data_IF_567348120786
#
_entry.id   IF_567348120786
#
_cell.length_a   1.000
_cell.length_b   1.000
_cell.length_c   1.000
_cell.angle_alpha   90.00
_cell.angle_beta   90.00
_cell.angle_gamma   90.00
#
_symmetry.space_group_name_H-M   'P 1'
#
loop_
_entity.id
_entity.type
_entity.pdbx_description
1 polymer ?
#
# COMPACT_ATOMS: atom_id res chain seq x y z
N UNK A 1 -48.86 38.29 -25.99
CA UNK A 1 -50.05 38.30 -27.22
C UNK A 1 -48.87 36.84 -28.20
N UNK A 2 -50.16 35.83 -28.59
CA UNK A 2 -49.74 35.31 -29.73
C UNK A 2 -48.69 34.07 -30.05
N UNK A 3 -49.64 32.77 -29.14
CA UNK A 3 -50.01 31.77 -30.37
C UNK A 3 -49.55 31.47 -32.13
N UNK A 4 -49.61 29.73 -31.41
CA UNK A 4 -49.45 29.49 -33.16
C UNK A 4 -48.11 28.58 -33.21
N UNK A 5 -48.57 27.40 -33.64
CA UNK A 5 -49.47 26.25 -33.83
C UNK A 5 -48.71 24.45 -34.14
N UNK A 6 -49.13 24.15 -33.65
CA UNK A 6 -48.53 22.06 -34.36
C UNK A 6 -48.64 22.14 -35.51
N UNK A 7 -47.72 21.47 -35.81
CA UNK A 7 -48.49 20.11 -36.97
C UNK A 7 -47.46 18.82 -36.44
N UNK A 8 -48.03 17.62 -36.62
CA UNK A 8 -47.90 16.61 -36.61
C UNK A 8 -48.26 16.19 -37.82
N UNK A 9 -46.95 15.02 -38.47
CA UNK A 9 -47.52 14.07 -39.90
C UNK A 9 -46.87 13.08 -39.44
N UNK A 10 -47.96 12.03 -39.67
CA UNK A 10 -47.99 10.29 -39.28
C UNK A 10 -47.27 9.83 -40.80
N UNK A 11 -46.80 9.02 -41.23
CA UNK A 11 -47.02 7.88 -42.09
C UNK A 11 -45.46 7.44 -42.66
N UNK A 12 -45.18 6.17 -42.53
CA UNK A 12 -45.75 4.69 -43.28
C UNK A 12 -45.05 3.44 -43.31
N UNK A 13 -45.29 2.78 -42.74
CA UNK A 13 -44.27 1.27 -42.80
C UNK A 13 -44.01 1.16 -44.97
N UNK A 14 -42.66 0.54 -44.53
CA UNK A 14 -42.57 -0.58 -45.39
C UNK A 14 -41.48 -1.73 -45.35
N UNK A 15 -41.98 -2.81 -45.16
CA UNK A 15 -41.71 -4.42 -44.80
C UNK A 15 -40.76 -4.82 -46.00
N UNK A 16 -39.70 -5.21 -46.01
CA UNK A 16 -39.12 -5.99 -47.35
C UNK A 16 -38.42 -7.23 -46.28
N UNK A 17 -38.58 -8.38 -46.23
CA UNK A 17 -38.06 -9.58 -46.04
C UNK A 17 -37.02 -9.83 -47.34
N UNK A 18 -35.90 -10.46 -46.94
CA UNK A 18 -34.85 -11.34 -47.92
C UNK A 18 -33.88 -12.00 -47.34
N UNK A 19 -33.89 -13.46 -47.51
CA UNK A 19 -33.80 -14.23 -46.90
C UNK A 19 -32.61 -14.98 -46.97
N UNK A 20 -31.74 -15.04 -46.31
CA UNK A 20 -30.71 -16.64 -46.01
C UNK A 20 -29.33 -16.44 -46.52
N UNK A 21 -28.24 -16.19 -46.49
CA UNK A 21 -26.94 -17.13 -46.13
C UNK A 21 -26.33 -17.56 -44.79
N UNK A 22 -26.47 -18.77 -44.44
CA UNK A 22 -25.74 -19.45 -43.05
C UNK A 22 -24.27 -19.76 -43.60
N UNK A 23 -23.49 -18.92 -43.03
CA UNK A 23 -22.28 -18.83 -43.19
C UNK A 23 -21.77 -19.53 -41.28
N UNK A 24 -21.71 -20.69 -40.53
CA UNK A 24 -21.35 -21.30 -39.41
C UNK A 24 -19.48 -20.91 -39.65
N UNK A 25 -19.00 -19.91 -38.91
CA UNK A 25 -17.96 -19.79 -38.04
C UNK A 25 -17.88 -19.88 -36.75
N UNK A 26 -17.72 -21.09 -36.75
CA UNK A 26 -17.59 -21.23 -34.72
C UNK A 26 -16.59 -20.54 -34.37
N UNK A 27 -16.55 -19.46 -34.16
CA UNK A 27 -16.28 -18.46 -32.75
C UNK A 27 -16.34 -19.52 -31.67
N UNK A 28 -15.69 -19.99 -31.09
CA UNK A 28 -15.22 -20.21 -30.09
C UNK A 28 -15.54 -19.28 -28.99
N UNK A 29 -16.64 -19.15 -28.44
CA UNK A 29 -17.06 -18.01 -26.97
C UNK A 29 -16.29 -18.81 -26.28
N UNK A 30 -15.24 -17.79 -25.57
CA UNK A 30 -14.40 -17.95 -24.26
C UNK A 30 -15.86 -17.21 -23.06
N UNK A 31 -16.46 -18.44 -22.54
CA UNK A 31 -17.03 -18.40 -21.70
C UNK A 31 -16.48 -17.39 -20.97
N UNK A 32 -17.32 -15.89 -20.22
CA UNK A 32 -16.59 -15.16 -19.23
C UNK A 32 -16.61 -16.24 -17.66
N UNK A 33 -15.30 -16.25 -17.51
CA UNK A 33 -15.39 -16.94 -16.18
C UNK A 33 -15.77 -16.03 -15.56
N UNK A 34 -16.86 -16.07 -14.86
CA UNK A 34 -17.81 -15.98 -13.64
C UNK A 34 -17.31 -16.00 -12.34
N UNK A 35 -15.98 -15.77 -12.40
CA UNK A 35 -15.83 -15.31 -10.62
C UNK A 35 -16.67 -14.55 -9.82
N UNK A 36 -17.07 -15.45 -9.08
CA UNK A 36 -17.82 -14.78 -8.00
C UNK A 36 -17.41 -13.58 -7.25
N UNK A 37 -18.68 -12.69 -7.17
CA UNK A 37 -18.30 -11.22 -6.81
C UNK A 37 -17.39 -11.89 -5.19
N UNK A 38 -16.25 -11.38 -5.15
CA UNK A 38 -15.41 -11.58 -3.80
C UNK A 38 -15.90 -11.85 -2.90
N UNK A 39 -16.21 -12.54 -2.26
CA UNK A 39 -16.26 -12.68 -0.49
C UNK A 39 -16.08 -10.89 -0.19
N UNK A 40 -17.34 -10.65 1.02
CA UNK A 40 -16.63 -9.43 1.93
C UNK A 40 -15.11 -9.83 2.91
N UNK A 41 -14.26 -8.96 2.89
CA UNK A 41 -13.79 -8.90 3.90
C UNK A 41 -14.05 -9.63 5.14
N UNK A 42 -14.12 -10.38 6.11
CA UNK A 42 -14.32 -10.70 7.54
C UNK A 42 -14.21 -8.84 8.39
N UNK A 43 -15.24 -8.57 8.64
CA UNK A 43 -15.20 -7.61 9.70
C UNK A 43 -14.45 -8.29 11.44
N UNK A 44 -13.62 -6.90 11.79
CA UNK A 44 -12.67 -7.50 13.19
C UNK A 44 -13.61 -8.33 14.13
N UNK A 45 -14.85 -7.94 13.97
CA UNK A 45 -15.73 -8.39 15.78
C UNK A 45 -16.19 -9.99 15.14
N UNK A 46 -16.22 -10.38 13.95
CA UNK A 46 -16.35 -11.51 13.53
C UNK A 46 -15.48 -12.40 13.92
N UNK A 47 -13.72 -11.95 13.58
CA UNK A 47 -12.71 -12.66 13.86
C UNK A 47 -12.20 -12.59 15.17
N UNK A 48 -12.16 -11.65 15.61
CA UNK A 48 -11.90 -11.32 17.25
C UNK A 48 -12.86 -10.94 18.12
N UNK A 49 -12.28 -11.16 19.27
CA UNK A 49 -13.39 -11.49 20.23
C UNK A 49 -13.19 -10.23 21.38
N UNK A 50 -13.90 -9.75 21.84
CA UNK A 50 -14.03 -8.53 22.98
C UNK A 50 -13.33 -7.30 21.80
N UNK A 51 -13.78 -7.19 20.77
CA UNK A 51 -13.52 -5.96 19.89
C UNK A 51 -14.93 -4.81 20.38
N UNK A 52 -14.73 -3.79 21.10
CA UNK A 52 -15.44 -3.15 21.58
C UNK A 52 -15.70 -1.46 20.94
N UNK A 53 -14.69 -0.98 20.37
CA UNK A 53 -14.47 0.46 20.33
C UNK A 53 -14.13 0.82 18.50
N UNK A 54 -13.30 -0.39 18.23
CA UNK A 54 -13.29 -0.63 16.86
C UNK A 54 -14.13 -1.74 15.88
N UNK A 55 -15.25 -1.67 16.45
CA UNK A 55 -16.04 -2.60 15.05
C UNK A 55 -16.59 -1.91 13.83
N UNK A 56 -16.54 -2.97 13.28
CA UNK A 56 -17.40 -2.51 11.76
C UNK A 56 -16.18 -2.09 10.82
N UNK A 57 -15.26 -2.19 10.93
CA UNK A 57 -14.06 -2.36 9.63
C UNK A 57 -13.47 -3.68 9.53
N UNK A 58 -13.43 -3.55 8.41
CA UNK A 58 -12.16 -4.60 7.99
C UNK A 58 -11.14 -5.59 8.97
N UNK A 59 -10.59 -6.62 8.88
CA UNK A 59 -9.30 -7.12 9.55
C UNK A 59 -8.18 -6.98 9.31
N UNK A 60 -8.16 -6.03 8.52
CA UNK A 60 -6.96 -5.88 8.00
C UNK A 60 -6.43 -4.42 8.39
N UNK A 61 -7.60 -3.60 7.74
CA UNK A 61 -7.56 -2.33 8.95
C UNK A 61 -7.67 -2.34 9.87
N UNK A 62 -8.08 -3.40 10.84
CA UNK A 62 -7.97 -3.71 12.34
C UNK A 62 -6.85 -3.39 12.55
N UNK A 63 -5.70 -4.65 12.47
CA UNK A 63 -4.38 -5.00 12.51
C UNK A 63 -3.31 -3.52 11.84
N UNK A 64 -3.63 -2.47 11.27
CA UNK A 64 -2.84 -1.42 10.49
C UNK A 64 -3.77 -0.71 12.37
N UNK A 65 -4.51 -0.65 12.49
CA UNK A 65 -5.06 0.37 13.25
C UNK A 65 -3.83 -0.11 14.63
N UNK A 66 -4.29 -1.37 15.00
CA UNK A 66 -3.18 -1.63 16.14
C UNK A 66 -1.83 -1.30 16.03
N UNK A 67 -1.03 -1.47 14.73
CA UNK A 67 0.04 -0.68 14.29
C UNK A 67 -0.03 0.88 14.59
N UNK A 68 -0.97 1.47 14.26
CA UNK A 68 -1.09 3.42 14.66
C UNK A 68 -0.68 3.54 15.95
N UNK A 69 -1.68 2.52 16.46
CA UNK A 69 -1.62 2.94 18.36
C UNK A 69 -0.18 2.62 18.71
N UNK A 70 0.49 1.22 18.16
CA UNK A 70 1.51 1.13 18.93
C UNK A 70 3.03 1.80 18.39
N UNK A 71 2.84 2.50 17.32
CA UNK A 71 3.66 3.65 17.02
C UNK A 71 3.76 5.17 17.68
N UNK A 72 2.57 5.22 17.99
CA UNK A 72 2.01 6.61 18.73
C UNK A 72 2.23 7.03 19.75
N UNK A 73 2.60 5.84 20.73
CA UNK A 73 3.09 5.07 22.19
C UNK A 73 4.07 4.86 22.26
N UNK A 74 5.07 4.14 20.69
CA UNK A 74 6.02 3.41 21.00
C UNK A 74 6.06 2.51 22.04
N UNK A 75 5.35 1.81 21.77
CA UNK A 75 4.74 0.32 22.31
C UNK A 75 4.94 -0.72 21.52
N UNK A 76 5.12 -2.30 21.91
CA UNK A 76 4.37 -3.00 20.96
C UNK A 76 2.94 -3.96 21.26
N UNK A 77 2.89 -4.66 21.16
CA UNK A 77 1.65 -5.52 20.77
C UNK A 77 1.41 -6.10 22.83
N UNK A 78 2.70 -6.74 23.07
CA UNK A 78 2.60 -7.33 24.38
C UNK A 78 2.53 -6.07 25.42
N UNK A 79 3.00 -5.00 25.40
CA UNK A 79 2.82 -3.76 26.40
C UNK A 79 1.32 -3.44 26.56
N UNK A 80 0.63 -3.78 25.66
CA UNK A 80 -0.68 -3.36 26.13
C UNK A 80 -1.74 -4.66 26.48
N UNK A 81 -1.34 -5.92 25.54
CA UNK A 81 -1.80 -6.84 26.14
C UNK A 81 -1.13 -8.11 26.95
N UNK A 82 -1.52 -9.04 27.44
CA UNK A 82 -1.17 -9.83 27.91
C UNK A 82 0.47 -10.61 27.56
N UNK A 83 1.53 -10.79 28.45
CA UNK A 83 2.32 -11.82 27.93
C UNK A 83 1.91 -12.91 26.98
N UNK A 84 1.20 -13.78 27.92
CA UNK A 84 0.43 -14.96 27.23
C UNK A 84 0.15 -15.20 25.88
N UNK A 85 -0.09 -13.57 25.69
CA UNK A 85 -1.06 -13.94 23.95
C UNK A 85 0.08 -13.90 22.69
N UNK A 86 1.64 -13.87 23.45
CA UNK A 86 2.61 -14.37 22.01
C UNK A 86 2.27 -15.78 22.43
N UNK A 87 1.95 -16.40 22.95
CA UNK A 87 2.21 -18.08 22.84
C UNK A 87 0.84 -18.66 22.26
N UNK A 88 -0.37 -17.55 23.15
CA UNK A 88 -2.41 -17.84 22.88
C UNK A 88 -2.62 -16.85 22.69
N UNK A 89 -3.09 -16.81 20.86
CA UNK A 89 -3.48 -16.22 20.14
C UNK A 89 -5.16 -15.67 20.86
N UNK A 90 -5.49 -16.51 21.59
CA UNK A 90 -7.10 -16.29 22.58
C UNK A 90 -6.73 -15.35 23.43
N UNK A 91 -5.88 -15.18 24.25
CA UNK A 91 -5.43 -14.06 25.29
C UNK A 91 -5.18 -12.74 24.85
N UNK A 92 -5.52 -12.53 23.23
CA UNK A 92 -5.33 -10.84 23.21
C UNK A 92 -6.58 -10.38 23.25
N UNK A 93 -8.10 -11.23 23.57
CA UNK A 93 -9.10 -10.60 23.97
C UNK A 93 -8.97 -10.26 25.52
N UNK A 94 -8.14 -10.71 26.67
CA UNK A 94 -8.04 -10.48 27.92
C UNK A 94 -8.07 -8.82 28.16
N UNK A 95 -8.33 -8.61 28.95
CA UNK A 95 -8.55 -6.87 29.30
C UNK A 95 -7.64 -7.04 30.26
N UNK A 96 -6.68 -5.56 29.80
CA UNK A 96 -5.79 -5.14 30.85
C UNK A 96 -5.90 -3.77 31.13
N UNK A 97 -5.48 -3.29 32.06
CA UNK A 97 -5.61 -1.54 32.82
C UNK A 97 -5.00 -0.90 31.23
N UNK A 98 -4.08 -0.76 30.44
CA UNK A 98 -3.94 -0.15 29.71
C UNK A 98 -4.41 -0.98 28.16
N UNK A 99 -5.04 -1.49 28.10
CA UNK A 99 -6.17 -1.62 27.33
C UNK A 99 -7.25 -1.19 26.94
N UNK A 100 -7.92 -1.07 28.61
CA UNK A 100 -9.32 -0.15 29.59
C UNK A 100 -8.71 1.10 28.77
N UNK A 101 -7.63 1.81 28.82
CA UNK A 101 -7.15 2.96 28.89
C UNK A 101 -7.31 3.24 27.38
N UNK A 102 -6.24 2.65 26.15
CA UNK A 102 -6.41 2.94 25.32
C UNK A 102 -8.34 3.12 24.65
N UNK A 103 -8.95 2.30 24.93
CA UNK A 103 -10.44 2.26 24.56
C UNK A 103 -11.15 3.50 25.00
N UNK A 104 -10.94 4.34 26.76
CA UNK A 104 -10.96 5.27 26.66
C UNK A 104 -10.56 6.46 25.54
N UNK A 105 -9.41 6.43 25.71
CA UNK A 105 -8.84 7.47 24.81
C UNK A 105 -9.14 7.59 23.15
N UNK A 106 -9.46 6.03 22.87
CA UNK A 106 -9.83 6.32 21.66
C UNK A 106 -11.43 6.54 21.28
N UNK A 107 -12.61 6.63 22.59
CA UNK A 107 -13.56 7.40 22.48
C UNK A 107 -13.26 8.49 22.43
N UNK A 108 -12.42 9.52 23.32
CA UNK A 108 -12.01 11.03 23.41
C UNK A 108 -11.48 12.03 22.51
N UNK A 109 -10.85 10.82 21.39
CA UNK A 109 -10.35 11.27 20.02
C UNK A 109 -11.63 11.38 18.86
N UNK A 110 -11.82 10.20 19.08
CA UNK A 110 -13.49 10.34 18.16
C UNK A 110 -14.23 11.31 18.57
N UNK A 111 -15.01 11.36 20.24
CA UNK A 111 -15.24 12.73 20.00
C UNK A 111 -14.78 14.09 19.82
N UNK A 112 -13.68 14.35 19.67
CA UNK A 112 -13.06 15.72 19.94
C UNK A 112 -12.86 15.72 18.29
N UNK A 113 -12.91 15.00 17.51
CA UNK A 113 -12.89 15.03 16.12
C UNK A 113 -14.22 15.30 15.63
N UNK A 114 -15.12 14.32 15.90
CA UNK A 114 -16.54 14.90 15.63
C UNK A 114 -17.44 15.75 16.06
N UNK A 115 -16.98 16.54 17.54
CA UNK A 115 -17.55 17.61 17.88
C UNK A 115 -16.70 19.15 17.53
N UNK A 116 -15.24 19.20 17.06
CA UNK A 116 -14.61 20.19 17.11
C UNK A 116 -13.94 20.16 15.18
N UNK A 117 -14.07 19.17 14.53
CA UNK A 117 -13.58 18.88 13.29
C UNK A 117 -14.39 18.52 12.49
N UNK A 118 -15.79 18.05 12.51
CA UNK A 118 -17.00 17.74 11.36
C UNK A 118 -16.81 16.28 11.23
N UNK A 119 -16.22 15.47 12.03
CA UNK A 119 -15.67 14.48 12.14
C UNK A 119 -14.34 13.62 11.15
N UNK A 120 -13.74 14.77 10.83
CA UNK A 120 -12.48 14.63 9.92
C UNK A 120 -11.55 14.64 11.27
N UNK A 121 -10.37 13.42 10.67
CA UNK A 121 -9.41 12.90 11.75
C UNK A 121 -8.48 13.80 11.45
N UNK A 122 -8.56 15.03 12.66
CA UNK A 122 -7.60 16.13 12.57
C UNK A 122 -6.61 15.74 13.59
N UNK A 123 -7.49 15.31 14.83
CA UNK A 123 -6.45 14.80 16.09
C UNK A 123 -6.75 13.52 16.00
N UNK A 124 -5.17 12.59 16.06
CA UNK A 124 -4.67 11.26 16.52
C UNK A 124 -4.35 10.78 17.96
N UNK A 125 -3.66 9.62 17.82
CA UNK A 125 -3.16 9.37 19.07
C UNK A 125 -1.66 10.06 18.94
N UNK A 126 -1.24 10.07 18.00
CA UNK A 126 -0.05 10.21 17.71
C UNK A 126 0.50 12.73 18.13
N UNK A 127 -1.51 12.98 17.68
CA UNK A 127 -1.35 14.60 18.40
C UNK A 127 -0.76 15.19 19.46
N UNK A 128 -0.92 14.03 20.04
CA UNK A 128 -0.52 14.11 21.75
C UNK A 128 0.41 13.44 22.22
N UNK A 129 0.72 12.16 21.55
CA UNK A 129 1.72 11.37 22.24
C UNK A 129 3.19 11.27 21.45
N UNK A 130 3.34 11.49 20.32
CA UNK A 130 4.39 11.70 19.46
C UNK A 130 5.18 10.48 19.99
N UNK A 131 4.98 9.52 19.71
CA UNK A 131 6.01 7.88 19.87
C UNK A 131 6.19 8.00 21.50
N UNK A 132 5.83 8.87 22.79
CA UNK A 132 5.59 8.35 24.11
C UNK A 132 4.19 7.82 24.63
N UNK A 133 4.68 7.02 25.72
CA UNK A 133 3.44 6.85 26.12
C UNK A 133 2.84 7.92 27.30
N UNK A 134 3.47 8.50 27.90
CA UNK A 134 3.31 10.21 28.76
C UNK A 134 2.84 10.86 27.35
N UNK A 135 1.71 11.62 27.06
CA UNK A 135 1.68 13.03 26.16
C UNK A 135 1.93 14.02 26.39
N UNK A 136 2.52 14.54 25.62
CA UNK A 136 3.58 16.11 25.99
C UNK A 136 2.80 17.15 26.17
N UNK A 137 2.82 17.91 27.35
CA UNK A 137 1.82 18.47 27.72
C UNK A 137 2.82 20.08 27.78
N UNK A 138 3.94 19.82 28.14
CA UNK A 138 4.81 21.08 28.82
C UNK A 138 5.60 21.53 26.94
N UNK A 139 5.30 22.89 27.15
CA UNK A 139 6.34 23.53 25.78
C UNK A 139 7.49 23.40 25.82
N UNK A 140 8.33 22.54 25.29
CA UNK A 140 9.83 23.10 24.90
C UNK A 140 10.16 24.04 24.45
N UNK A 141 11.23 24.61 25.19
CA UNK A 141 12.11 25.74 25.34
C UNK A 141 13.33 25.30 24.05
N UNK A 142 13.83 24.32 24.03
CA UNK A 142 14.85 24.14 23.00
C UNK A 142 14.13 24.27 21.66
N UNK A 143 13.02 23.47 21.76
CA UNK A 143 12.35 23.29 20.08
C UNK A 143 11.82 24.97 19.99
N UNK A 144 11.41 25.73 20.57
CA UNK A 144 11.25 26.99 21.08
C UNK A 144 12.17 28.35 20.59
N UNK A 145 13.14 27.91 20.88
CA UNK A 145 14.80 28.93 20.75
C UNK A 145 15.81 28.03 20.32
N UNK A 146 15.50 27.04 20.03
CA UNK A 146 17.16 26.31 19.66
C UNK A 146 16.52 26.32 18.06
N UNK A 147 17.68 25.35 17.53
CA UNK A 147 17.52 25.34 15.63
C UNK A 147 16.50 24.73 15.59
N UNK A 148 15.30 24.84 14.88
CA UNK A 148 14.09 24.45 14.24
C UNK A 148 14.50 22.97 13.81
N UNK A 149 14.03 21.90 14.56
CA UNK A 149 14.41 20.92 13.59
C UNK A 149 13.97 20.61 12.14
N UNK A 150 14.57 19.91 11.10
CA UNK A 150 14.16 19.74 9.75
C UNK A 150 12.93 19.46 9.52
N UNK A 151 12.00 19.67 8.76
CA UNK A 151 10.78 18.91 8.43
C UNK A 151 11.31 17.38 7.99
N UNK A 152 10.40 16.67 8.39
CA UNK A 152 10.44 15.38 7.94
C UNK A 152 10.20 15.15 6.14
N UNK A 153 10.79 15.23 5.63
CA UNK A 153 10.74 15.06 3.96
C UNK A 153 9.30 14.04 3.84
N UNK A 154 9.48 13.25 4.58
CA UNK A 154 8.51 12.34 4.28
C UNK A 154 6.99 12.64 4.92
N UNK A 155 6.54 13.38 5.19
CA UNK A 155 5.66 14.40 6.19
C UNK A 155 4.53 15.06 4.47
N UNK A 156 3.18 14.60 4.46
CA UNK A 156 2.49 14.85 3.55
C UNK A 156 2.38 16.13 3.43
N UNK A 157 2.01 17.01 2.57
CA UNK A 157 2.15 18.12 2.02
C UNK A 157 0.16 18.57 1.58
N UNK A 158 -0.08 19.46 2.73
CA UNK A 158 -1.56 19.61 2.63
C UNK A 158 -1.93 20.65 1.54
N UNK A 159 -1.50 21.92 1.60
CA UNK A 159 -0.76 22.81 0.82
C UNK A 159 0.40 23.60 0.84
N UNK A 160 0.78 23.17 -0.47
CA UNK A 160 2.06 23.05 -1.15
C UNK A 160 2.13 24.53 -2.01
N UNK A 161 3.09 25.53 -1.48
CA UNK A 161 3.16 26.76 -2.50
C UNK A 161 4.50 26.26 -3.56
N UNK A 162 4.42 25.89 -4.59
CA UNK A 162 5.18 25.20 -5.27
C UNK A 162 6.61 26.57 -5.58
N UNK A 163 7.60 26.05 -5.12
CA UNK A 163 9.20 27.14 -5.25
C UNK A 163 8.95 27.24 -6.82
N UNK A 164 9.40 28.46 -7.12
CA UNK A 164 9.21 29.55 -8.40
C UNK A 164 10.88 28.67 -9.51
N UNK A 165 10.45 27.99 -10.63
CA UNK A 165 10.99 27.77 -11.06
C UNK A 165 11.95 25.87 -11.07
N UNK A 166 10.85 25.41 -9.50
CA UNK A 166 11.21 23.82 -9.45
C UNK A 166 10.43 23.14 -10.86
N UNK A 167 10.84 22.22 -11.18
CA UNK A 167 10.38 20.89 -11.99
C UNK A 167 8.54 20.87 -11.88
N UNK A 168 8.03 20.58 -12.72
CA UNK A 168 6.60 20.17 -12.68
C UNK A 168 6.75 18.64 -11.92
N UNK A 169 5.79 18.20 -11.83
CA UNK A 169 5.12 17.04 -11.58
C UNK A 169 5.44 16.09 -12.94
N UNK A 170 5.08 16.43 -14.00
CA UNK A 170 5.20 15.89 -15.56
C UNK A 170 6.53 15.42 -15.82
N UNK A 171 7.58 16.42 -15.61
CA UNK A 171 8.50 16.99 -16.03
C UNK A 171 9.50 15.94 -15.31
N UNK A 172 9.40 15.72 -13.95
CA UNK A 172 10.47 14.64 -12.81
C UNK A 172 9.63 13.19 -13.31
N UNK A 173 9.05 12.96 -13.53
CA UNK A 173 8.42 11.76 -13.82
C UNK A 173 8.78 10.87 -15.31
N UNK A 174 9.01 12.21 -16.37
CA UNK A 174 9.37 11.79 -17.71
C UNK A 174 11.00 11.32 -17.55
N UNK A 175 11.64 12.52 -16.47
CA UNK A 175 13.03 12.33 -16.47
C UNK A 175 13.01 10.51 -15.73
N UNK A 176 12.20 10.13 -15.01
CA UNK A 176 12.58 9.05 -14.30
C UNK A 176 11.89 8.07 -15.21
N UNK A 177 11.25 8.37 -15.98
CA UNK A 177 10.72 7.17 -17.39
C UNK A 177 11.62 7.15 -17.83
N UNK A 178 12.29 7.97 -18.63
CA UNK A 178 13.54 7.94 -19.46
C UNK A 178 15.11 7.66 -18.81
N UNK A 179 15.33 7.87 -17.05
CA UNK A 179 16.30 7.39 -16.28
C UNK A 179 16.34 5.72 -16.49
N UNK A 180 15.10 4.74 -16.60
CA UNK A 180 14.74 3.38 -16.13
C UNK A 180 14.58 3.05 -17.24
N UNK A 181 14.64 3.25 -18.50
CA UNK A 181 14.91 2.63 -20.30
C UNK A 181 14.23 3.43 -20.64
N UNK A 182 13.55 4.20 -20.53
CA UNK A 182 12.49 4.55 -21.30
C UNK A 182 11.10 4.20 -21.98
N UNK A 183 10.46 4.84 -22.16
CA UNK A 183 9.09 4.45 -22.35
C UNK A 183 8.83 2.74 -23.43
N UNK A 184 9.60 2.88 -24.71
CA UNK A 184 9.68 2.20 -25.32
C UNK A 184 10.31 0.27 -24.75
N UNK A 185 11.23 0.46 -23.87
CA UNK A 185 11.49 -0.66 -23.09
C UNK A 185 10.65 -0.96 -22.12
N UNK A 186 10.28 0.17 -20.96
CA UNK A 186 9.06 -0.41 -20.20
C UNK A 186 7.98 -0.84 -20.34
N UNK A 187 7.80 -0.36 -22.07
CA UNK A 187 6.10 -1.09 -22.72
C UNK A 187 6.99 -2.70 -22.76
N UNK A 188 7.83 -3.36 -23.47
CA UNK A 188 8.65 -4.53 -23.90
C UNK A 188 8.73 -5.18 -22.29
N UNK A 189 8.06 -4.81 -21.36
CA UNK A 189 8.73 -5.56 -19.91
C UNK A 189 7.03 -6.43 -19.51
N UNK A 190 7.01 -7.14 -19.91
CA UNK A 190 5.79 -8.13 -19.63
C UNK A 190 5.74 -9.36 -18.59
N UNK A 191 7.06 -9.44 -17.76
CA UNK A 191 6.92 -10.13 -16.76
C UNK A 191 8.32 -9.85 -16.23
N UNK A 192 8.65 -10.36 -14.56
CA UNK A 192 9.50 -10.13 -13.98
C UNK A 192 10.00 -11.41 -13.25
N UNK A 193 10.73 -12.56 -13.10
CA UNK A 193 10.85 -13.13 -11.71
C UNK A 193 12.60 -12.70 -10.93
N UNK A 194 12.33 -12.75 -9.99
CA UNK A 194 13.67 -12.30 -9.12
C UNK A 194 13.90 -13.54 -7.86
N UNK A 195 14.85 -13.92 -7.54
CA UNK A 195 15.27 -14.96 -6.89
C UNK A 195 16.21 -13.57 -5.54
N UNK A 196 16.27 -13.85 -4.45
CA UNK A 196 17.32 -13.16 -3.37
C UNK A 196 17.29 -13.60 -2.18
N UNK A 197 17.14 -12.79 -1.47
CA UNK A 197 16.68 -13.20 -0.01
C UNK A 197 15.84 -11.86 0.94
N UNK A 198 15.13 -11.88 1.96
CA UNK A 198 14.59 -11.00 2.88
C UNK A 198 15.15 -11.13 4.16
N UNK A 199 15.48 -10.21 4.91
CA UNK A 199 15.60 -10.43 6.41
C UNK A 199 14.64 -9.05 6.84
N UNK A 200 14.02 -9.42 8.21
CA UNK A 200 13.22 -8.44 8.55
C UNK A 200 13.12 -8.96 10.25
N UNK A 201 12.05 -8.59 11.21
CA UNK A 201 12.05 -8.88 12.43
C UNK A 201 11.62 -10.24 12.83
N UNK A 202 11.01 -10.94 12.05
CA UNK A 202 10.26 -12.50 11.82
C UNK A 202 11.34 -13.45 11.30
N UNK A 203 12.68 -12.71 11.02
CA UNK A 203 13.85 -13.64 10.96
C UNK A 203 14.65 -13.19 11.72
N UNK A 204 14.48 -12.02 12.83
CA UNK A 204 15.62 -11.98 13.84
C UNK A 204 16.75 -11.23 12.68
N UNK A 205 16.46 -10.47 11.57
CA UNK A 205 17.09 -9.81 10.69
C UNK A 205 18.14 -10.74 9.83
N UNK A 206 18.56 -12.25 9.86
CA UNK A 206 18.93 -13.34 9.11
C UNK A 206 18.02 -13.31 7.83
N UNK A 207 19.38 -13.60 7.17
CA UNK A 207 18.57 -13.66 5.59
C UNK A 207 18.10 -15.02 4.97
N UNK A 208 16.80 -14.91 4.69
CA UNK A 208 16.33 -16.09 4.32
C UNK A 208 15.83 -15.95 2.62
N UNK A 209 15.99 -17.37 1.75
CA UNK A 209 15.48 -16.92 0.36
C UNK A 209 14.21 -16.25 -0.03
N UNK A 210 14.24 -15.81 -0.68
CA UNK A 210 13.24 -14.95 -1.12
C UNK A 210 12.70 -15.03 -2.89
N UNK A 211 11.55 -14.91 -3.14
CA UNK A 211 11.15 -14.71 -4.90
C UNK A 211 10.12 -14.02 -4.92
N UNK A 212 10.17 -12.94 -5.80
CA UNK A 212 9.02 -12.56 -6.68
C UNK A 212 8.99 -13.25 -7.74
N UNK A 213 7.58 -12.73 -8.16
CA UNK A 213 7.10 -12.86 -9.65
C UNK A 213 6.36 -11.88 -10.03
N UNK A 214 6.18 -10.90 -11.07
CA UNK A 214 5.79 -9.93 -11.69
C UNK A 214 5.02 -10.30 -13.13
N UNK A 215 3.88 -9.40 -13.18
CA UNK A 215 3.54 -9.73 -14.50
C UNK A 215 2.57 -8.57 -14.77
N UNK A 216 2.78 -7.93 -15.61
CA UNK A 216 2.00 -6.84 -16.64
C UNK A 216 0.66 -7.15 -17.12
N UNK A 217 -0.26 -6.30 -16.73
CA UNK A 217 -0.35 -5.40 -16.41
C UNK A 217 -0.73 -4.93 -14.53
N UNK A 218 0.58 -4.91 -13.61
CA UNK A 218 0.40 -5.08 -12.65
C UNK A 218 -0.27 -6.30 -11.37
N UNK A 219 0.06 -7.39 -12.07
CA UNK A 219 0.42 -8.65 -10.57
C UNK A 219 1.77 -9.10 -10.47
N UNK A 220 1.62 -9.04 -9.14
CA UNK A 220 2.77 -9.59 -8.12
C UNK A 220 2.54 -10.71 -6.73
N UNK A 221 3.24 -11.35 -7.07
CA UNK A 221 3.49 -12.43 -5.94
C UNK A 221 5.20 -12.15 -5.38
N UNK A 222 5.12 -12.15 -4.04
CA UNK A 222 6.24 -12.13 -2.98
C UNK A 222 5.98 -13.68 -2.06
N UNK A 223 7.10 -14.13 -1.92
CA UNK A 223 7.19 -15.33 -1.41
C UNK A 223 8.51 -15.47 -0.70
N UNK A 224 8.64 -15.66 0.95
CA UNK A 224 9.67 -15.18 2.11
C UNK A 224 9.29 -16.64 2.87
N UNK A 225 10.72 -17.10 3.14
CA UNK A 225 10.72 -18.52 3.40
C UNK A 225 11.43 -18.45 5.25
N UNK A 226 10.88 -17.84 5.87
CA UNK A 226 11.30 -17.58 7.56
C UNK A 226 11.40 -19.66 8.41
N UNK A 227 11.99 -19.68 9.23
CA UNK A 227 11.93 -20.74 9.33
C UNK A 227 10.31 -21.00 9.98
N UNK A 228 9.61 -20.35 10.57
CA UNK A 228 8.63 -20.38 10.98
C UNK A 228 7.48 -20.91 9.83
N UNK A 229 7.80 -20.89 8.29
CA UNK A 229 7.03 -20.87 7.64
C UNK A 229 6.77 -19.82 6.36
N UNK A 230 6.20 -20.37 5.30
CA UNK A 230 6.15 -19.33 4.51
C UNK A 230 5.35 -18.59 4.44
N UNK A 231 5.76 -17.24 4.04
CA UNK A 231 5.13 -15.84 4.22
C UNK A 231 4.99 -15.75 2.46
N UNK A 232 3.44 -15.08 2.04
CA UNK A 232 3.44 -14.70 0.68
C UNK A 232 1.98 -13.71 0.51
N UNK A 233 2.81 -13.22 0.07
CA UNK A 233 2.09 -11.67 -0.45
C UNK A 233 1.96 -11.87 -2.13
N UNK A 234 0.64 -11.36 -2.23
CA UNK A 234 -0.43 -11.60 -3.73
C UNK A 234 -1.05 -10.43 -4.31
N UNK A 235 -0.84 -9.87 -5.27
CA UNK A 235 -2.11 -9.28 -6.06
C UNK A 235 -2.13 -9.91 -7.45
N UNK A 236 -3.33 -9.86 -7.60
CA UNK A 236 -3.28 -11.05 -8.84
C UNK A 236 -4.13 -9.21 -9.55
N UNK A 237 -4.41 -8.17 -9.89
CA UNK A 237 -4.51 -7.03 -10.46
C UNK A 237 -5.75 -6.75 -10.09
N UNK A 238 -6.40 -7.21 -8.84
CA UNK A 238 -7.44 -6.59 -8.54
C UNK A 238 -7.90 -6.84 -6.97
N UNK A 239 -7.67 -8.34 -6.05
CA UNK A 239 -7.42 -8.07 -4.89
C UNK A 239 -6.37 -8.64 -4.32
N UNK A 240 -5.88 -8.42 -3.12
CA UNK A 240 -4.81 -8.75 -2.44
C UNK A 240 -5.09 -9.94 -1.22
N UNK A 241 -3.52 -10.61 -0.83
CA UNK A 241 -3.72 -11.35 0.11
C UNK A 241 -2.25 -11.32 0.79
N UNK A 242 -2.47 -11.75 2.10
CA UNK A 242 -1.52 -11.80 2.55
C UNK A 242 -1.43 -13.57 3.36
N UNK A 243 -0.82 -14.17 2.94
CA UNK A 243 -0.79 -15.90 4.18
C UNK A 243 0.67 -15.25 4.57
N UNK A 244 0.51 -15.78 5.95
CA UNK A 244 1.86 -16.04 6.78
C UNK A 244 1.83 -16.85 8.13
N UNK A 245 2.47 -17.42 8.35
CA UNK A 245 2.30 -19.18 9.71
C UNK A 245 2.91 -18.06 10.55
N UNK A 246 2.99 -16.89 10.93
CA UNK A 246 3.64 -16.11 11.97
C UNK A 246 2.48 -14.93 12.45
N UNK A 247 1.90 -14.88 11.41
CA UNK A 247 0.36 -14.02 11.82
C UNK A 247 -0.23 -14.58 12.79
N UNK A 248 -1.33 -13.83 13.44
CA UNK A 248 -2.75 -13.72 13.98
C UNK A 248 -3.97 -14.85 13.40
N UNK A 249 -3.53 -14.11 12.00
CA UNK A 249 -3.99 -14.65 10.62
C UNK A 249 -3.77 -15.38 10.24
N UNK A 250 -4.13 -16.64 9.44
CA UNK A 250 -2.75 -17.28 8.35
C UNK A 250 -3.21 -16.70 7.13
N UNK A 251 -4.27 -16.18 6.87
CA UNK A 251 -4.88 -15.63 5.84
C UNK A 251 -5.35 -14.29 5.64
N UNK A 252 -5.31 -13.25 5.25
CA UNK A 252 -5.33 -12.37 5.54
C UNK A 252 -6.21 -11.90 3.66
N UNK A 253 -7.45 -10.96 3.56
CA UNK A 253 -7.80 -10.58 2.80
C UNK A 253 -7.22 -8.92 2.59
N UNK A 254 -6.63 -8.25 1.72
CA UNK A 254 -6.55 -6.80 1.62
C UNK A 254 -7.28 -5.82 1.25
N UNK A 255 -7.60 -4.39 1.74
CA UNK A 255 -8.72 -3.59 1.77
C UNK A 255 -7.94 -2.49 1.45
N UNK A 256 -8.73 -1.21 1.23
CA UNK A 256 -8.75 -0.21 1.35
C UNK A 256 -7.24 0.31 1.30
N UNK A 257 -6.33 0.81 2.08
CA UNK A 257 -4.87 1.35 1.67
C UNK A 257 -4.32 0.09 1.92
N UNK A 258 -4.16 -1.07 2.42
CA UNK A 258 -3.03 -2.07 2.46
C UNK A 258 -3.67 -2.58 0.85
N UNK A 259 -4.98 -3.13 0.51
CA UNK A 259 -4.77 -3.23 -0.96
C UNK A 259 -4.23 -2.03 -1.85
N UNK A 260 -3.80 -0.95 -1.83
CA UNK A 260 -3.61 0.23 -2.23
C UNK A 260 -1.95 -0.07 -2.52
N UNK A 261 -1.39 -0.60 -0.75
CA UNK A 261 0.26 -0.61 -0.79
C UNK A 261 0.56 -1.80 -1.89
N UNK A 262 -0.22 -3.16 -1.76
CA UNK A 262 0.42 -4.43 -2.52
C UNK A 262 0.17 -3.70 -4.13
N UNK A 263 -1.23 -3.05 -4.86
CA UNK A 263 -1.09 -2.48 -5.82
C UNK A 263 0.10 -1.30 -6.46
N UNK A 264 0.19 -0.85 -5.78
CA UNK A 264 1.24 -0.03 -6.13
C UNK A 264 2.76 -0.79 -6.01
N UNK A 265 3.09 -1.28 -5.23
CA UNK A 265 4.23 -2.10 -5.13
C UNK A 265 4.21 -3.04 -6.86
N UNK A 266 3.09 -3.72 -7.21
CA UNK A 266 3.34 -4.12 -8.42
C UNK A 266 2.90 -3.21 -9.44
N UNK A 267 2.57 -1.93 -9.47
CA UNK A 267 2.97 -1.24 -10.53
C UNK A 267 4.19 -0.56 -10.55
N UNK A 268 4.94 -0.51 -9.69
CA UNK A 268 6.26 0.11 -9.40
C UNK A 268 7.37 -1.43 -10.13
N UNK A 269 6.91 -2.16 -10.08
CA UNK A 269 7.03 -3.45 -10.98
C UNK A 269 7.73 -3.09 -12.64
N UNK A 270 6.47 -2.38 -13.00
CA UNK A 270 6.02 -1.87 -14.27
C UNK A 270 5.96 -0.31 -14.64
N UNK A 271 6.58 0.53 -14.41
CA UNK A 271 6.36 2.14 -14.00
C UNK A 271 6.07 3.18 -15.24
N UNK A 272 6.62 2.13 -16.37
CA UNK A 272 5.72 2.59 -17.62
C UNK A 272 4.26 3.41 -17.77
N UNK A 273 3.24 3.28 -16.78
CA UNK A 273 2.22 3.85 -16.27
C UNK A 273 2.30 4.22 -15.55
N UNK A 274 2.82 5.06 -14.16
CA UNK A 274 3.25 5.24 -13.13
C UNK A 274 2.06 6.57 -13.06
N UNK A 275 2.18 7.62 -14.42
CA UNK A 275 1.23 8.74 -14.38
C UNK A 275 0.10 8.32 -14.86
N UNK A 276 -0.76 7.32 -15.20
CA UNK A 276 -1.62 7.20 -15.00
C UNK A 276 -2.71 6.54 -14.07
N UNK A 277 -1.49 5.56 -12.68
CA UNK A 277 -1.90 4.96 -11.90
C UNK A 277 -2.14 5.98 -10.74
N UNK A 278 -1.41 7.07 -10.67
CA UNK A 278 -1.30 7.93 -9.25
C UNK A 278 -2.07 8.95 -10.24
N UNK A 279 -3.16 9.78 -9.23
CA UNK A 279 -3.78 11.39 -9.77
C UNK A 279 -3.55 12.32 -8.76
N UNK A 280 -3.85 13.57 -9.43
CA UNK A 280 -3.96 14.60 -8.82
C UNK A 280 -2.26 15.30 -8.17
N UNK A 281 -1.74 14.97 -8.76
CA UNK A 281 -0.09 15.05 -8.75
C UNK A 281 0.14 16.43 -8.79
N UNK A 282 1.24 16.17 -7.59
CA UNK A 282 2.15 17.77 -7.38
C UNK A 282 3.46 17.67 -7.31
N UNK A 283 4.10 18.71 -7.61
CA UNK A 283 5.15 18.95 -7.93
C UNK A 283 5.76 20.58 -7.27
N UNK A 284 6.70 21.00 -7.41
CA UNK A 284 7.39 22.50 -7.18
C UNK A 284 7.76 22.27 -5.12
N UNK A 285 8.04 20.66 -4.64
CA UNK A 285 8.54 21.07 -3.47
C UNK A 285 9.67 21.71 -3.53
N UNK A 286 9.90 22.43 -2.05
CA UNK A 286 11.35 22.64 -1.71
C UNK A 286 12.76 21.67 -2.01
N UNK A 287 13.52 21.89 -2.35
CA UNK A 287 14.55 20.99 -2.65
C UNK A 287 15.05 20.00 -0.73
N UNK A 288 14.90 18.75 -1.11
CA UNK A 288 15.12 18.54 0.07
C UNK A 288 16.82 16.97 -0.43
N UNK A 289 17.02 16.82 0.96
CA UNK A 289 17.73 15.00 0.98
C UNK A 289 17.15 13.90 1.30
N UNK A 290 17.47 12.88 0.90
CA UNK A 290 17.68 11.15 1.58
C UNK A 290 19.13 11.07 1.42
N UNK A 291 19.20 10.45 2.34
CA UNK A 291 20.83 10.07 2.50
C UNK A 291 21.71 10.29 2.22
N UNK A 292 21.64 11.83 2.40
CA UNK A 292 22.85 12.58 1.52
C UNK A 292 23.03 13.20 -0.21
N UNK A 293 21.54 12.25 -0.50
CA UNK A 293 21.01 12.41 -1.82
C UNK A 293 20.25 13.92 -2.11
N UNK A 294 20.68 14.67 -2.97
CA UNK A 294 20.09 16.31 -3.20
C UNK A 294 18.63 15.28 -4.64
N UNK A 295 17.33 15.16 -3.68
CA UNK A 295 15.86 14.70 -4.53
C UNK A 295 14.81 15.62 -5.10
N UNK A 296 14.69 15.58 -5.56
CA UNK A 296 13.23 16.25 -6.39
C UNK A 296 12.07 14.98 -5.95
N UNK A 297 10.99 16.07 -5.66
CA UNK A 297 9.65 14.88 -4.57
C UNK A 297 8.89 15.01 -5.85
N UNK A 298 7.82 14.20 -5.55
CA UNK A 298 6.09 14.63 -6.28
C UNK A 298 5.12 13.87 -5.37
N UNK A 299 4.16 14.13 -5.38
CA UNK A 299 2.75 13.59 -4.54
C UNK A 299 1.89 13.11 -4.87
N UNK A 300 1.40 12.46 -5.11
CA UNK A 300 -0.20 11.56 -5.73
C UNK A 300 -1.14 11.19 -4.95
N UNK A 301 -2.43 10.61 -5.58
CA UNK A 301 -3.02 9.75 -4.92
C UNK A 301 -3.75 8.56 -5.39
N UNK A 302 -3.53 7.13 -4.78
CA UNK A 302 -3.73 6.39 -5.54
C UNK A 302 -5.14 6.28 -5.31
N UNK A 303 -5.66 4.82 -6.52
CA UNK A 303 -7.20 5.15 -6.65
C UNK A 303 -7.99 4.90 -5.11
N UNK A 304 -7.85 4.08 -4.26
CA UNK A 304 -8.78 3.95 -3.04
C UNK A 304 -8.29 5.25 -2.03
N UNK A 305 -7.46 6.23 -2.18
CA UNK A 305 -7.55 7.57 -1.72
C UNK A 305 -5.94 7.22 -0.74
N UNK A 306 -5.27 6.67 -0.81
CA UNK A 306 -3.87 6.43 -0.67
C UNK A 306 -3.03 7.38 -0.84
N UNK A 307 -2.38 8.19 0.07
CA UNK A 307 -1.63 9.49 -0.84
C UNK A 307 -0.35 8.83 -0.47
N UNK A 308 0.56 8.83 -1.80
CA UNK A 308 1.66 8.60 -2.11
C UNK A 308 2.75 9.95 -2.50
N UNK A 309 4.27 10.11 -1.78
CA UNK A 309 5.48 10.70 -2.28
C UNK A 309 6.00 9.82 -3.01
N UNK A 310 6.95 10.38 -4.07
CA UNK A 310 8.02 9.49 -4.20
C UNK A 310 9.28 10.83 -4.99
N UNK A 311 10.30 10.40 -4.60
CA UNK A 311 11.29 10.69 -4.32
C UNK A 311 12.22 10.16 -5.09
N UNK A 312 12.87 11.30 -6.25
CA UNK A 312 13.76 10.78 -7.36
C UNK A 312 15.20 11.80 -7.10
N UNK A 313 16.40 10.93 -7.41
CA UNK A 313 17.63 11.29 -6.97
C UNK A 313 17.74 12.62 -8.56
N UNK A 314 18.19 13.72 -8.30
CA UNK A 314 18.20 14.96 -8.93
C UNK A 314 18.95 14.86 -10.34
N UNK A 315 20.05 14.02 -10.07
CA UNK A 315 21.26 13.91 -11.14
C UNK A 315 20.91 12.70 -11.87
N UNK A 316 20.45 11.44 -11.44
CA UNK A 316 20.15 10.58 -11.96
C UNK A 316 19.00 10.29 -12.85
N UNK A 317 17.81 10.63 -11.91
CA UNK A 317 16.46 11.07 -11.93
C UNK A 317 15.48 9.25 -11.55
N UNK A 318 16.55 8.62 -10.88
CA UNK A 318 16.10 7.25 -10.49
C UNK A 318 15.33 7.30 -9.20
N UNK A 319 14.13 6.61 -9.53
CA UNK A 319 13.42 6.63 -7.32
C UNK A 319 14.29 6.11 -6.85
N UNK A 320 14.63 6.86 -5.62
CA UNK A 320 15.46 6.71 -4.39
C UNK A 320 14.26 6.01 -2.71
N UNK A 321 13.35 6.58 -2.46
CA UNK A 321 12.08 6.70 -1.83
C UNK A 321 10.79 6.74 -2.46
N UNK A 322 10.05 5.94 -1.49
CA UNK A 322 8.86 5.98 -1.98
C UNK A 322 7.85 5.97 -0.73
N UNK A 323 7.59 6.86 -0.10
CA UNK A 323 6.09 6.93 0.73
C UNK A 323 4.99 6.91 0.35
N UNK A 324 4.07 5.63 1.16
CA UNK A 324 2.74 5.92 1.25
C UNK A 324 2.26 5.92 2.45
N UNK A 325 1.02 6.85 2.51
CA UNK A 325 -0.02 7.19 3.76
C UNK A 325 -1.22 6.29 3.50
N UNK A 326 -1.29 5.20 4.53
CA UNK A 326 -2.41 4.35 4.18
C UNK A 326 -3.59 4.92 5.50
N UNK A 327 -4.84 4.44 4.84
CA UNK A 327 -5.97 5.60 6.17
C UNK A 327 -6.04 4.46 7.02
N UNK A 328 -6.12 4.76 8.52
CA UNK A 328 -6.71 3.55 9.24
C UNK A 328 -8.08 4.32 9.95
N UNK A 329 -8.96 4.14 10.46
CA UNK A 329 -9.96 5.00 11.69
C UNK A 329 -9.28 5.65 12.72
N UNK A 330 -7.99 5.83 12.59
CA UNK A 330 -7.40 6.72 13.63
C UNK A 330 -6.29 7.26 13.02
N UNK A 331 -5.60 7.24 11.52
CA UNK A 331 -5.22 8.14 11.35
C UNK A 331 -4.42 7.87 10.30
N UNK A 332 -3.20 8.37 9.54
CA UNK A 332 -2.15 7.83 8.42
C UNK A 332 -0.98 7.09 9.45
N UNK A 333 -1.22 5.67 8.34
CA UNK A 333 -0.15 4.57 8.30
C UNK A 333 0.99 5.11 7.34
N UNK A 334 1.49 5.81 7.70
CA UNK A 334 3.31 5.85 6.74
C UNK A 334 3.84 4.38 6.83
N UNK A 335 4.50 4.08 5.12
CA UNK A 335 5.14 2.63 4.61
C UNK A 335 6.27 4.17 3.79
N UNK A 336 6.93 3.25 4.49
CA UNK A 336 8.36 3.67 3.52
C UNK A 336 9.18 2.74 2.53
N UNK A 337 9.73 3.12 1.01
CA UNK A 337 10.50 2.04 0.45
C UNK A 337 11.23 2.74 -0.06
N UNK A 338 12.90 2.38 0.74
CA UNK A 338 14.09 2.81 -0.03
C UNK A 338 14.80 2.24 -0.76
N UNK A 339 14.97 2.55 -2.15
CA UNK A 339 15.37 1.86 -3.22
C UNK A 339 17.08 2.21 -3.43
N UNK A 340 17.78 0.79 -3.69
CA UNK A 340 19.02 1.55 -4.18
C UNK A 340 19.50 0.03 -5.35
N UNK A 341 20.86 -0.13 -5.65
CA UNK A 341 21.37 -1.06 -6.09
C UNK A 341 20.58 -1.14 -7.56
N UNK A 342 20.71 -0.16 -8.48
CA UNK A 342 19.98 -0.25 -9.77
C UNK A 342 20.80 -0.79 -10.54
N UNK A 343 20.16 -2.27 -11.63
CA UNK A 343 21.18 -2.65 -12.51
C UNK A 343 20.11 -2.89 -13.72
N UNK A 344 20.93 -2.73 -14.65
CA UNK A 344 20.10 -2.99 -16.25
C UNK A 344 19.66 -4.55 -16.44
N UNK A 345 18.65 -5.05 -16.58
CA UNK A 345 17.95 -6.04 -16.77
C UNK A 345 17.33 -5.71 -18.37
N UNK A 346 17.90 -6.00 -19.51
CA UNK A 346 16.98 -5.83 -20.65
C UNK A 346 16.95 -4.70 -21.58
N UNK A 347 17.95 -4.13 -20.89
CA UNK A 347 17.82 -2.13 -21.28
C UNK A 347 16.57 -1.25 -20.09
N UNK A 348 16.44 -1.98 -19.12
CA UNK A 348 15.69 -1.28 -17.83
C UNK A 348 16.03 -1.18 -16.78
N UNK A 349 16.27 -0.28 -16.06
CA UNK A 349 16.79 -0.34 -14.76
C UNK A 349 16.26 -0.99 -13.57
N UNK A 350 16.41 -1.76 -12.94
CA UNK A 350 15.45 -2.41 -11.90
C UNK A 350 16.42 -2.14 -10.45
N UNK A 351 15.88 -1.61 -9.13
CA UNK A 351 16.29 -2.31 -8.01
C UNK A 351 16.55 -3.75 -7.40
N UNK A 352 17.78 -3.76 -7.42
CA UNK A 352 18.20 -4.87 -6.97
C UNK A 352 18.05 -4.89 -5.01
N UNK A 353 17.79 -4.21 -4.30
CA UNK A 353 18.07 -3.67 -3.00
C UNK A 353 16.95 -2.82 -2.64
N UNK A 354 15.99 -3.29 -1.81
CA UNK A 354 15.03 -1.65 -1.13
C UNK A 354 14.57 -2.25 0.31
N UNK A 355 15.06 -1.74 1.44
CA UNK A 355 14.40 -1.38 2.49
C UNK A 355 13.07 -1.18 2.61
N UNK A 356 11.58 -2.07 3.08
CA UNK A 356 10.48 -1.22 3.98
C UNK A 356 10.34 -0.83 4.89
N UNK A 357 9.62 -0.17 5.52
CA UNK A 357 9.57 0.04 6.64
C UNK A 357 8.71 0.93 6.82
N UNK A 358 7.93 0.20 8.32
CA UNK A 358 6.22 0.78 8.57
C UNK A 358 5.99 0.80 9.87
N UNK A 359 4.72 1.31 10.58
CA UNK A 359 4.61 1.32 11.97
C UNK A 359 5.04 0.06 12.84
N UNK A 360 5.23 -0.44 12.77
CA UNK A 360 5.66 -1.85 13.14
C UNK A 360 6.28 -2.77 12.50
N UNK A 361 7.01 -2.62 11.70
CA UNK A 361 7.67 -3.31 11.13
C UNK A 361 9.04 -2.53 10.04
N UNK A 362 10.03 -3.12 10.04
CA UNK A 362 11.22 -3.31 8.84
C UNK A 362 11.69 -4.71 8.01
N UNK A 363 11.52 -4.55 6.74
CA UNK A 363 12.29 -5.48 6.12
C UNK A 363 13.56 -5.29 5.50
N UNK A 364 14.07 -6.13 4.33
CA UNK A 364 14.93 -5.32 3.60
C UNK A 364 14.86 -6.78 2.70
N UNK A 365 15.26 -6.34 1.49
CA UNK A 365 15.49 -7.35 0.61
C UNK A 365 16.38 -7.22 -0.18
N UNK A 366 17.08 -8.04 -0.92
CA UNK A 366 18.36 -7.94 -1.73
C UNK A 366 18.57 -9.11 -2.89
N UNK A 367 18.12 -9.02 -4.10
CA UNK A 367 17.94 -9.51 -5.02
C UNK A 367 18.82 -10.28 -5.82
N UNK A 368 19.49 -11.11 -6.06
CA UNK A 368 20.54 -11.78 -6.75
C UNK A 368 20.31 -11.96 -8.14
N UNK A 369 19.45 -12.69 -8.71
CA UNK A 369 18.87 -13.12 -9.88
C UNK A 369 17.88 -12.15 -10.21
N UNK A 370 17.22 -11.62 -11.57
CA UNK A 370 16.28 -10.94 -12.04
C UNK A 370 16.38 -11.69 -14.16
N UNK A 371 15.22 -12.30 -13.71
CA UNK A 371 14.53 -12.76 -15.20
C UNK A 371 13.43 -11.77 -15.85
N UNK A 372 13.76 -10.99 -17.06
CA UNK A 372 12.91 -10.34 -17.81
C UNK A 372 12.28 -11.67 -18.56
N UNK A 373 10.85 -10.80 -19.03
CA UNK A 373 9.85 -11.60 -20.11
C UNK A 373 9.83 -13.45 -19.71
N UNK A 374 9.67 -14.11 -18.91
CA UNK A 374 9.68 -15.28 -18.69
C UNK A 374 8.61 -15.38 -18.43
N UNK A 375 8.30 -17.02 -18.91
CA UNK A 375 6.55 -17.53 -18.36
C UNK A 375 6.62 -18.04 -16.98
N UNK A 376 5.23 -17.17 -16.51
CA UNK A 376 4.78 -17.10 -15.32
C UNK A 376 3.72 -17.76 -15.49
N UNK A 377 3.91 -19.17 -14.06
CA UNK A 377 2.32 -19.86 -14.01
C UNK A 377 1.27 -19.06 -13.54
N UNK A 378 0.07 -19.24 -13.93
CA UNK A 378 -1.29 -18.23 -13.81
C UNK A 378 -1.90 -18.69 -11.83
N UNK A 379 -1.36 -19.47 -11.46
CA UNK A 379 -1.46 -19.78 -10.40
C UNK A 379 -0.52 -19.37 -9.56
N UNK A 380 0.79 -18.62 -9.49
CA UNK A 380 1.38 -17.94 -8.64
C UNK A 380 1.09 -16.51 -8.31
N UNK A 381 -0.61 -16.30 -9.09
CA UNK A 381 -1.06 -15.36 -8.93
C UNK A 381 -2.40 -14.98 -8.36
N UNK A 382 -2.42 -16.46 -8.08
CA UNK A 382 -3.80 -17.01 -7.11
C UNK A 382 -3.99 -16.59 -5.68
N UNK A 383 -4.87 -16.67 -5.44
CA UNK A 383 -5.55 -16.10 -3.66
C UNK A 383 -4.74 -17.94 -3.27
N UNK A 384 -3.81 -17.82 -1.91
CA UNK A 384 -2.71 -18.52 -1.32
C UNK A 384 -4.19 -18.91 -0.25
N UNK A 385 -3.43 -20.63 0.29
CA UNK A 385 -3.70 -21.47 0.98
C UNK A 385 -2.87 -20.76 2.31
N UNK A 386 -3.73 -20.72 3.69
CA UNK A 386 -3.26 -20.50 4.52
C UNK A 386 -1.86 -21.63 4.98
N UNK A 387 -0.99 -21.08 5.19
CA UNK A 387 0.97 -21.61 5.63
C UNK A 387 0.30 -22.70 6.62
N UNK A 388 1.44 -23.70 6.43
CA UNK A 388 1.35 -24.81 7.47
C UNK A 388 2.17 -24.36 8.53
N UNK A 389 2.09 -24.42 10.07
CA UNK A 389 3.08 -23.73 10.75
C UNK A 389 3.73 -25.07 10.47
N UNK A 390 5.49 -24.53 10.51
CA UNK A 390 6.20 -25.67 11.01
C UNK A 390 6.42 -25.70 12.57
N UNK A 391 6.18 -26.88 13.01
CA UNK A 391 6.84 -27.40 14.25
C UNK A 391 7.83 -26.74 14.88
N UNK A 392 8.46 -25.29 14.78
CA UNK A 392 9.50 -25.21 15.73
C UNK A 392 10.16 -25.95 16.68
N UNK A 393 10.79 -26.44 16.04
CA UNK A 393 11.59 -27.91 17.50
C UNK A 393 11.86 -27.30 18.64
N UNK A 394 11.84 -27.40 19.73
CA UNK A 394 11.70 -26.72 21.10
C UNK A 394 13.70 -26.69 21.56
#
# INVERSE_FOLDING_TARGET
>A
MKLGSRQTVVGVMATTLMCLINSLVAAGQATPNTQAAGAKPPMAEAVFKNVQVLRGIPVDEFMATMGFIAASLSLNCLDCHTQDSGRDPAKYADDTPIKQTARKMLLMVKQINAQNFGGVRTVTCYTCHRSDVAPRFTPSLAEQYGTPPDRDPNDIEIALQPDPGAPTADQILDKYIQAVGGAQRLAGLTSLTATGTYSGYDTDFAKKPAEIYAKAPGMRTTVIHPPIGEGTTVYDGRNGWVAAANSLLPLVTLTGGELDAVTLEAEMAFPGKIKQYLTGWQGGFPPTNVDDRNVVVVQGTAPAGSRVKLFFDKDSGLLVRMVMFTTTVLGLNPREIDYSDYREVAGVKIPFKWTAVWTDGRSEFEMTDVKPNVAIDAAKFGKPSPPKVSAVAP
#
